data_IF_086726867327
#
_entry.id   IF_086726867327
#
_cell.length_a   1.000
_cell.length_b   1.000
_cell.length_c   1.000
_cell.angle_alpha   90.00
_cell.angle_beta   90.00
_cell.angle_gamma   90.00
#
_symmetry.space_group_name_H-M   'P 1'
#
loop_
_entity.id
_entity.type
_entity.pdbx_description
1 polymer ?
#
# COMPACT_ATOMS: atom_id res chain seq x y z
N UNK A 1 38.69 25.50 -59.23
CA UNK A 1 37.46 26.64 -58.93
C UNK A 1 37.31 25.80 -57.25
N UNK A 2 37.86 26.41 -56.60
CA UNK A 2 37.34 26.05 -55.39
C UNK A 2 36.25 26.92 -54.67
N UNK A 3 35.19 25.39 -54.42
CA UNK A 3 33.92 26.75 -53.89
C UNK A 3 34.13 26.78 -52.42
N UNK A 4 33.78 28.03 -52.03
CA UNK A 4 33.89 28.48 -50.74
C UNK A 4 33.43 27.81 -49.45
N UNK A 5 34.65 27.89 -48.91
CA UNK A 5 34.12 26.55 -47.77
C UNK A 5 33.36 27.29 -46.07
N UNK A 6 32.64 27.94 -46.32
CA UNK A 6 32.32 29.07 -45.07
C UNK A 6 30.89 28.40 -45.44
N UNK A 7 29.87 28.51 -46.49
CA UNK A 7 28.49 28.22 -46.42
C UNK A 7 28.22 26.75 -45.80
N UNK A 8 29.52 25.83 -46.51
CA UNK A 8 29.27 24.56 -46.40
C UNK A 8 29.39 24.25 -44.75
N UNK A 9 30.31 24.96 -43.92
CA UNK A 9 30.89 24.34 -42.75
C UNK A 9 29.88 24.99 -41.99
N UNK A 10 29.04 26.04 -41.87
CA UNK A 10 28.03 26.24 -40.98
C UNK A 10 26.83 25.49 -41.40
N UNK A 11 26.39 24.74 -42.58
CA UNK A 11 25.21 23.93 -43.16
C UNK A 11 25.81 22.86 -42.23
N UNK A 12 26.77 22.26 -41.86
CA UNK A 12 27.46 21.05 -41.03
C UNK A 12 27.12 21.40 -39.46
N UNK A 13 27.46 22.34 -39.32
CA UNK A 13 27.17 22.68 -37.84
C UNK A 13 25.74 22.76 -37.64
N UNK A 14 25.02 23.26 -38.41
CA UNK A 14 23.75 23.20 -38.11
C UNK A 14 23.19 21.67 -38.21
N UNK A 15 23.37 21.04 -39.07
CA UNK A 15 23.02 20.12 -38.66
C UNK A 15 23.09 18.85 -37.95
N UNK A 16 25.01 19.27 -37.27
CA UNK A 16 25.07 18.27 -36.59
C UNK A 16 24.81 18.73 -34.71
N UNK A 17 24.03 20.28 -34.77
CA UNK A 17 23.12 20.81 -33.47
C UNK A 17 22.12 20.28 -33.29
N UNK A 18 21.44 20.35 -34.74
CA UNK A 18 20.14 19.69 -34.93
C UNK A 18 19.73 18.42 -33.97
N UNK A 19 21.17 17.62 -34.64
CA UNK A 19 20.71 16.05 -34.34
C UNK A 19 20.96 15.64 -32.66
N UNK A 20 22.27 16.61 -32.40
CA UNK A 20 22.32 16.82 -30.84
C UNK A 20 21.20 17.11 -29.80
N UNK A 21 20.33 17.73 -30.51
CA UNK A 21 18.99 18.65 -29.71
C UNK A 21 18.25 17.38 -30.01
N UNK A 22 17.85 16.54 -31.02
CA UNK A 22 16.76 15.89 -31.07
C UNK A 22 17.20 14.40 -30.61
N UNK A 23 18.67 13.75 -29.98
CA UNK A 23 18.52 13.15 -29.22
C UNK A 23 18.69 13.31 -27.30
N UNK A 24 19.08 14.58 -27.39
CA UNK A 24 18.38 14.84 -25.97
C UNK A 24 17.13 15.12 -25.51
N UNK A 25 16.35 15.76 -26.64
CA UNK A 25 14.90 15.69 -26.86
C UNK A 25 14.68 14.12 -26.52
N UNK A 26 14.93 13.63 -27.60
CA UNK A 26 14.59 11.91 -27.01
C UNK A 26 14.72 11.32 -25.73
N UNK A 27 16.17 11.86 -25.14
CA UNK A 27 16.40 11.14 -24.03
C UNK A 27 15.72 12.17 -22.96
N UNK A 28 15.38 12.94 -22.90
CA UNK A 28 14.47 13.41 -21.83
C UNK A 28 12.71 12.89 -21.72
N UNK A 29 12.53 12.83 -23.09
CA UNK A 29 11.24 12.01 -23.38
C UNK A 29 11.32 10.97 -22.57
N UNK A 30 12.37 9.91 -22.79
CA UNK A 30 12.48 8.67 -22.33
C UNK A 30 13.00 8.32 -20.92
N UNK A 31 13.17 9.43 -20.07
CA UNK A 31 13.37 9.60 -18.36
C UNK A 31 11.97 9.96 -18.12
N UNK A 32 11.44 10.86 -18.56
CA UNK A 32 9.96 11.29 -18.69
C UNK A 32 9.19 10.21 -18.49
N UNK A 33 9.15 9.25 -19.53
CA UNK A 33 8.20 8.10 -19.69
C UNK A 33 8.26 6.81 -18.28
N UNK A 34 9.92 6.78 -18.41
CA UNK A 34 10.31 6.14 -17.23
C UNK A 34 9.73 5.91 -15.68
N UNK A 35 9.72 7.64 -15.50
CA UNK A 35 9.58 8.36 -14.40
C UNK A 35 8.05 8.24 -13.94
N UNK A 36 7.32 8.00 -15.24
CA UNK A 36 5.30 8.33 -15.04
C UNK A 36 5.40 6.69 -14.95
N UNK A 37 6.28 6.09 -15.78
CA UNK A 37 5.55 4.38 -15.13
C UNK A 37 6.03 4.01 -14.06
N UNK A 38 7.02 4.46 -13.28
CA UNK A 38 7.48 4.04 -11.91
C UNK A 38 6.34 5.14 -11.31
N UNK A 39 5.81 6.08 -11.13
CA UNK A 39 5.09 6.56 -10.43
C UNK A 39 3.42 5.89 -10.47
N UNK A 40 3.43 6.02 -12.10
CA UNK A 40 2.04 4.78 -12.21
C UNK A 40 2.15 3.51 -11.33
N UNK A 41 3.31 2.59 -11.20
CA UNK A 41 3.08 1.37 -10.56
C UNK A 41 3.59 1.08 -9.44
N UNK A 42 3.81 2.62 -8.80
CA UNK A 42 3.52 2.74 -6.97
C UNK A 42 2.29 3.46 -6.58
N UNK A 43 2.04 3.81 -7.66
CA UNK A 43 0.50 4.12 -7.34
C UNK A 43 -0.82 2.83 -6.88
N UNK A 44 -0.38 2.52 -8.69
CA UNK A 44 -1.30 0.79 -8.36
C UNK A 44 -1.00 -0.49 -7.50
N UNK A 45 0.07 -0.01 -6.76
CA UNK A 45 0.66 -1.08 -6.06
C UNK A 45 0.66 -0.96 -4.60
N UNK A 46 1.02 0.18 -4.28
CA UNK A 46 1.10 0.73 -3.02
C UNK A 46 0.06 2.00 -2.63
N UNK A 47 -0.30 3.05 -3.34
CA UNK A 47 -1.31 3.85 -3.47
C UNK A 47 -3.04 2.97 -3.50
N UNK A 48 -2.95 1.95 -2.54
CA UNK A 48 -4.02 1.15 -3.41
C UNK A 48 -5.27 1.38 -2.58
N UNK A 49 -5.64 2.30 -2.63
CA UNK A 49 -6.79 2.50 -2.17
C UNK A 49 -7.64 1.62 -1.65
N UNK A 50 -8.32 0.87 -1.60
CA UNK A 50 -9.14 -0.15 -1.91
C UNK A 50 -8.51 -1.45 -0.70
N UNK A 51 -7.12 -1.32 -0.53
CA UNK A 51 -6.32 -2.44 0.12
C UNK A 51 -6.60 -1.42 1.49
N UNK A 52 -5.62 -0.45 1.29
CA UNK A 52 -5.88 0.60 2.65
C UNK A 52 -7.63 0.88 3.46
N UNK A 53 -8.64 1.00 2.39
CA UNK A 53 -9.46 1.24 3.09
C UNK A 53 -10.35 -0.26 3.56
N UNK A 54 -10.19 -1.52 2.83
CA UNK A 54 -10.54 -2.60 3.58
C UNK A 54 -9.94 -3.33 4.98
N UNK A 55 -8.28 -2.47 5.02
CA UNK A 55 -7.83 -3.32 6.61
C UNK A 55 -8.00 -2.16 6.94
N UNK A 56 -8.13 -0.61 6.93
CA UNK A 56 -8.14 0.41 7.28
C UNK A 56 -9.25 0.66 8.09
N UNK A 57 -10.44 -0.06 7.57
CA UNK A 57 -11.77 0.31 8.64
C UNK A 57 -12.13 -1.40 8.94
N UNK A 58 -10.99 -2.80 8.94
CA UNK A 58 -11.13 -3.41 9.35
C UNK A 58 -10.37 -2.87 10.89
N UNK A 59 -10.02 -1.84 10.94
CA UNK A 59 -9.23 -1.86 12.70
C UNK A 59 -10.25 -1.08 13.34
N UNK A 60 -11.43 -0.87 12.38
CA UNK A 60 -12.69 -0.25 13.47
C UNK A 60 -13.21 -1.35 14.32
N UNK A 61 -12.90 -2.80 13.81
CA UNK A 61 -13.37 -3.86 15.11
C UNK A 61 -12.24 -4.21 16.43
N UNK A 62 -11.60 -3.48 16.51
CA UNK A 62 -10.60 -3.93 17.77
C UNK A 62 -11.06 -2.41 18.50
N UNK A 63 -11.54 -1.66 18.24
CA UNK A 63 -12.15 -0.34 19.08
C UNK A 63 -13.42 -0.79 20.64
N UNK A 64 -13.95 -1.56 20.00
CA UNK A 64 -14.20 -2.42 21.50
C UNK A 64 -13.77 -2.91 22.43
N UNK A 65 -12.58 -3.98 22.13
CA UNK A 65 -11.82 -4.58 22.38
C UNK A 65 -10.19 -3.91 23.25
N UNK A 66 -10.53 -2.17 23.42
CA UNK A 66 -9.63 -1.33 23.43
C UNK A 66 -9.47 -1.58 25.18
N UNK A 67 -10.24 -2.26 26.01
CA UNK A 67 -10.90 -2.44 27.45
C UNK A 67 -10.02 -3.36 27.49
N UNK A 68 -9.80 -4.50 27.17
CA UNK A 68 -9.70 -6.03 27.41
C UNK A 68 -8.30 -6.74 27.03
N UNK A 69 -7.33 -7.18 27.46
CA UNK A 69 -6.23 -7.68 27.32
C UNK A 69 -6.23 -8.96 26.65
N UNK A 70 -7.18 -9.91 27.12
CA UNK A 70 -7.42 -11.25 26.60
C UNK A 70 -8.75 -11.77 26.71
N UNK A 71 -9.36 -12.49 26.36
CA UNK A 71 -10.83 -13.56 26.44
C UNK A 71 -11.06 -13.73 27.90
N UNK A 72 -10.18 -13.81 28.36
CA UNK A 72 -11.00 -14.12 29.98
C UNK A 72 -11.56 -12.25 30.41
N UNK A 73 -10.97 -10.98 29.83
CA UNK A 73 -11.73 -10.31 30.69
C UNK A 73 -13.37 -9.75 30.18
N UNK A 74 -13.08 -10.07 29.08
CA UNK A 74 -14.42 -9.97 28.06
C UNK A 74 -15.50 -10.73 29.03
N UNK A 75 -15.32 -11.23 29.97
CA UNK A 75 -16.59 -11.57 30.78
C UNK A 75 -17.68 -10.37 31.83
N UNK A 76 -15.75 -9.60 32.13
CA UNK A 76 -15.87 -8.23 33.37
C UNK A 76 -16.73 -7.53 32.71
N UNK A 77 -16.07 -6.92 30.99
CA UNK A 77 -16.48 -5.73 30.16
C UNK A 77 -17.51 -6.24 29.91
N UNK A 78 -18.24 -7.01 29.20
CA UNK A 78 -19.20 -7.39 28.72
C UNK A 78 -20.59 -8.01 29.11
N UNK A 79 -21.48 -8.42 28.15
CA UNK A 79 -22.51 -8.88 28.95
C UNK A 79 -23.08 -9.77 28.05
N UNK A 80 -22.90 -11.22 28.46
CA UNK A 80 -23.32 -12.49 27.70
C UNK A 80 -24.79 -12.98 27.84
N UNK A 81 -25.43 -13.32 26.98
CA UNK A 81 -26.53 -14.26 27.29
C UNK A 81 -26.45 -15.63 28.35
N UNK A 82 -27.17 -15.94 28.94
CA UNK A 82 -27.35 -16.75 29.65
C UNK A 82 -26.54 -18.10 28.84
N UNK A 83 -25.81 -19.26 29.47
CA UNK A 83 -25.11 -19.97 29.01
C UNK A 83 -23.75 -20.01 27.49
N UNK A 84 -24.17 -18.95 27.65
CA UNK A 84 -23.27 -17.97 26.19
C UNK A 84 -21.98 -17.17 26.28
N UNK A 85 -21.39 -17.48 27.80
CA UNK A 85 -20.47 -16.81 28.41
C UNK A 85 -18.71 -17.83 27.86
N UNK A 86 -17.64 -16.85 28.27
CA UNK A 86 -16.44 -17.81 27.83
C UNK A 86 -16.04 -18.59 28.72
N UNK A 87 -16.65 -18.68 29.72
CA UNK A 87 -16.92 -19.90 30.39
C UNK A 87 -17.32 -20.72 30.44
N UNK A 88 -18.65 -21.15 29.18
CA UNK A 88 -19.49 -21.93 28.92
C UNK A 88 -18.73 -22.38 27.44
N UNK A 89 -17.45 -21.65 27.23
CA UNK A 89 -17.05 -22.37 25.71
C UNK A 89 -16.26 -23.25 25.88
N UNK A 90 -15.78 -24.52 25.07
CA UNK A 90 -15.12 -25.42 25.05
C UNK A 90 -13.93 -24.88 25.16
N UNK A 91 -12.86 -26.05 25.50
CA UNK A 91 -11.16 -25.79 25.60
C UNK A 91 -10.57 -25.10 24.51
N UNK A 92 -10.56 -26.01 23.55
CA UNK A 92 -10.32 -25.29 22.15
C UNK A 92 -10.84 -24.03 21.57
N UNK A 93 -12.55 -23.87 21.69
CA UNK A 93 -13.08 -22.48 21.25
C UNK A 93 -12.07 -21.00 22.85
N UNK A 94 -12.05 -21.49 23.56
CA UNK A 94 -11.74 -20.35 24.39
C UNK A 94 -10.30 -20.18 24.18
N UNK A 95 -9.34 -21.08 23.95
CA UNK A 95 -8.47 -20.81 23.14
C UNK A 95 -7.52 -19.95 22.10
N UNK A 96 -8.41 -20.60 21.06
CA UNK A 96 -9.04 -19.38 20.02
C UNK A 96 -9.58 -18.60 19.87
N UNK A 97 -10.48 -17.84 20.67
CA UNK A 97 -10.37 -16.73 21.32
C UNK A 97 -9.43 -16.03 21.77
N UNK A 98 -9.03 -16.64 23.22
CA UNK A 98 -7.80 -16.14 23.54
C UNK A 98 -6.66 -15.40 22.74
N UNK A 99 -6.59 -16.49 21.79
CA UNK A 99 -4.91 -16.17 21.13
C UNK A 99 -5.71 -14.96 19.77
N UNK A 100 -7.00 -15.15 19.25
CA UNK A 100 -7.87 -13.74 18.75
C UNK A 100 -7.48 -12.65 19.43
N UNK A 101 -8.51 -12.65 20.54
CA UNK A 101 -8.52 -11.24 21.08
C UNK A 101 -6.78 -10.69 21.44
N UNK A 102 -6.03 -11.57 22.16
CA UNK A 102 -4.80 -10.94 22.44
C UNK A 102 -4.03 -10.53 20.81
N UNK A 103 -3.83 -11.16 20.16
CA UNK A 103 -3.67 -10.50 18.75
C UNK A 103 -4.47 -9.43 18.02
N UNK A 104 -5.21 -9.52 18.21
CA UNK A 104 -6.01 -7.61 18.28
C UNK A 104 -5.83 -6.64 18.76
N UNK A 105 -5.41 -7.00 19.93
CA UNK A 105 -5.20 -6.02 21.24
C UNK A 105 -3.37 -5.51 21.02
N UNK A 106 -3.22 -6.75 20.82
CA UNK A 106 -1.37 -6.29 20.68
C UNK A 106 -0.97 -6.03 19.56
N UNK A 107 -1.80 -6.34 18.40
CA UNK A 107 -1.95 -5.47 17.22
C UNK A 107 -0.52 -6.43 16.13
N UNK A 108 -0.90 -7.63 16.75
CA UNK A 108 0.48 -8.29 16.20
C UNK A 108 -0.01 -9.16 14.38
N UNK A 109 1.52 -8.76 14.15
CA UNK A 109 1.94 -9.04 12.66
C UNK A 109 1.15 -10.47 12.15
N UNK A 110 0.53 -11.48 12.50
CA UNK A 110 0.34 -12.61 12.09
C UNK A 110 -1.23 -12.46 12.15
N UNK A 111 -2.09 -11.61 12.29
CA UNK A 111 -2.97 -11.43 12.01
C UNK A 111 -3.49 -9.99 11.28
N UNK A 112 -4.43 -10.51 10.48
CA UNK A 112 -5.44 -9.32 9.75
C UNK A 112 -6.74 -9.04 9.95
N UNK A 113 -6.62 -8.05 9.89
CA UNK A 113 -8.32 -7.46 9.67
C UNK A 113 -9.02 -7.06 8.74
N UNK A 114 -9.54 -7.99 7.97
CA UNK A 114 -10.56 -7.18 6.61
C UNK A 114 -11.82 -6.79 6.56
N UNK A 115 -12.50 -5.51 6.19
CA UNK A 115 -13.55 -5.04 6.32
C UNK A 115 -14.24 -6.21 5.36
N UNK A 116 -15.20 -6.36 5.32
CA UNK A 116 -16.03 -7.09 4.26
C UNK A 116 -16.49 -5.85 3.57
N UNK A 117 -16.44 -4.97 3.76
CA UNK A 117 -17.43 -3.89 2.70
C UNK A 117 -18.92 -3.94 2.86
N UNK A 118 -19.54 -2.79 2.37
CA UNK A 118 -21.19 -2.84 2.39
C UNK A 118 -21.39 -2.90 1.23
#
# INVERSE_FOLDING_TARGET
MQQPLGPVLVKLKATSLREWCDHAVQAIVLLLGIGILVLVSVDATVNNWAVNDFVGNGHAFVSPLGRVDNARQLESEYSFALHHSISDLSRIASWMLNFTVTSMVSRSPEMYLLSGGT
#
